data_IF_092104211501
#
_entry.id   IF_092104211501
#
_cell.length_a   1.000
_cell.length_b   1.000
_cell.length_c   1.000
_cell.angle_alpha   90.00
_cell.angle_beta   90.00
_cell.angle_gamma   90.00
#
_symmetry.space_group_name_H-M   'P 1'
#
loop_
_entity.id
_entity.type
_entity.pdbx_description
1 polymer ?
#
# COMPACT_ATOMS: atom_id res chain seq x y z
N UNK A 1 -39.23 18.67 43.89
CA UNK A 1 -40.26 17.55 43.01
C UNK A 1 -39.10 16.99 42.22
N UNK A 2 -38.61 15.52 43.07
CA UNK A 2 -39.07 14.90 43.18
C UNK A 2 -39.12 13.76 41.98
N UNK A 3 -37.56 12.65 41.91
CA UNK A 3 -37.65 11.10 41.81
C UNK A 3 -37.47 10.58 40.37
N UNK A 4 -36.42 9.81 39.97
CA UNK A 4 -36.44 8.58 40.67
C UNK A 4 -34.99 8.03 39.96
N UNK A 5 -33.71 7.60 40.79
CA UNK A 5 -32.99 6.54 40.44
C UNK A 5 -33.98 5.22 39.98
N UNK A 6 -33.36 4.39 38.57
CA UNK A 6 -33.18 2.96 39.09
C UNK A 6 -31.96 2.26 38.69
N UNK A 7 -31.47 2.00 39.00
CA UNK A 7 -30.28 0.57 38.95
C UNK A 7 -31.24 -0.55 38.51
N UNK A 8 -30.59 -1.54 37.94
CA UNK A 8 -30.50 -2.79 37.68
C UNK A 8 -29.00 -3.14 37.19
N UNK A 9 -29.04 -4.04 38.13
CA UNK A 9 -28.11 -5.19 38.92
C UNK A 9 -28.79 -6.87 38.59
N UNK A 10 -27.82 -7.31 37.52
CA UNK A 10 -28.09 -8.17 37.23
C UNK A 10 -26.49 -9.43 36.68
N UNK A 11 -25.86 -10.26 36.67
CA UNK A 11 -26.09 -11.35 37.86
C UNK A 11 -25.11 -12.35 37.57
N UNK A 12 -23.80 -12.48 38.20
CA UNK A 12 -22.76 -13.51 37.67
C UNK A 12 -23.62 -15.26 37.54
N UNK A 13 -22.88 -16.21 36.70
CA UNK A 13 -23.72 -17.33 36.68
C UNK A 13 -22.33 -18.10 35.99
N UNK A 14 -21.58 -18.83 37.32
CA UNK A 14 -20.37 -19.67 36.42
C UNK A 14 -20.88 -20.87 36.72
N UNK A 15 -20.49 -21.83 35.78
CA UNK A 15 -20.51 -22.85 35.92
C UNK A 15 -19.67 -23.50 35.30
N UNK A 16 -19.25 -24.84 36.29
CA UNK A 16 -18.00 -25.64 35.63
C UNK A 16 -17.86 -26.80 35.43
N UNK A 17 -17.42 -27.43 35.09
CA UNK A 17 -17.12 -29.05 34.93
C UNK A 17 -17.67 -30.29 33.97
N UNK A 18 -17.30 -30.97 33.51
CA UNK A 18 -16.31 -32.47 33.60
C UNK A 18 -16.03 -32.43 32.51
N UNK A 19 -14.50 -33.73 33.12
CA UNK A 19 -14.28 -34.50 32.19
C UNK A 19 -14.60 -35.90 31.88
N UNK A 20 -14.34 -36.55 31.02
CA UNK A 20 -14.28 -37.99 30.65
C UNK A 20 -12.93 -38.30 30.06
N UNK A 21 -12.24 -39.05 29.85
CA UNK A 21 -11.18 -39.63 29.19
C UNK A 21 -11.16 -41.04 28.79
N UNK A 22 -11.64 -41.34 28.05
CA UNK A 22 -11.44 -42.85 27.57
C UNK A 22 -10.10 -42.90 26.36
N UNK A 23 -9.22 -43.89 27.02
CA UNK A 23 -7.65 -44.39 26.09
C UNK A 23 -8.53 -46.01 25.33
N UNK A 24 -8.02 -45.96 24.25
CA UNK A 24 -7.85 -47.39 23.13
C UNK A 24 -7.02 -47.39 22.33
N UNK A 25 -6.08 -48.27 22.93
CA UNK A 25 -4.82 -48.69 22.34
C UNK A 25 -5.32 -50.22 21.66
N UNK A 26 -4.76 -49.91 20.36
CA UNK A 26 -4.85 -51.07 18.79
C UNK A 26 -3.58 -51.27 18.24
N UNK A 27 -2.00 -51.88 18.60
CA UNK A 27 -1.47 -52.38 17.83
C UNK A 27 -2.20 -53.51 17.03
N UNK A 28 -1.56 -53.07 15.82
CA UNK A 28 -1.26 -54.83 15.18
C UNK A 28 -0.27 -54.38 13.81
N UNK A 29 0.57 -54.87 13.92
CA UNK A 29 2.10 -55.28 13.07
C UNK A 29 1.63 -56.57 12.09
N UNK A 30 1.60 -56.44 10.58
CA UNK A 30 2.03 -56.82 9.41
C UNK A 30 3.43 -57.25 8.93
N UNK A 31 3.98 -57.34 9.00
CA UNK A 31 4.92 -57.53 7.68
C UNK A 31 4.66 -58.75 6.56
N UNK A 32 4.67 -58.36 5.42
CA UNK A 32 5.31 -59.37 4.80
C UNK A 32 5.86 -58.82 3.52
N UNK A 33 7.37 -59.10 3.56
CA UNK A 33 8.39 -59.24 2.27
C UNK A 33 7.91 -60.32 1.03
N UNK A 34 7.55 -59.60 -0.49
CA UNK A 34 8.55 -60.08 -1.14
C UNK A 34 9.42 -59.76 -2.16
N UNK A 35 10.16 -59.81 -2.66
CA UNK A 35 11.75 -59.54 -4.21
C UNK A 35 11.13 -59.13 -4.91
N UNK A 36 11.88 -58.58 -5.88
CA UNK A 36 12.23 -58.49 -7.31
C UNK A 36 11.56 -58.44 -8.71
N UNK A 37 11.67 -57.05 -9.26
CA UNK A 37 12.09 -57.02 -10.59
C UNK A 37 12.70 -55.67 -10.69
N UNK A 38 13.79 -55.28 -11.51
CA UNK A 38 14.12 -53.84 -11.97
C UNK A 38 13.91 -54.06 -13.35
N UNK A 39 13.09 -52.45 -13.76
CA UNK A 39 13.16 -52.41 -15.28
C UNK A 39 13.24 -50.27 -14.93
N UNK A 40 14.00 -49.83 -15.63
CA UNK A 40 14.50 -48.65 -15.36
C UNK A 40 13.79 -48.02 -16.40
N UNK A 41 12.83 -46.98 -16.14
CA UNK A 41 12.40 -46.02 -17.16
C UNK A 41 12.04 -44.58 -16.60
N UNK A 42 12.88 -44.03 -17.05
CA UNK A 42 12.79 -42.41 -16.72
C UNK A 42 11.18 -41.40 -17.23
N UNK A 43 10.98 -41.80 -16.28
CA UNK A 43 9.84 -41.10 -16.32
C UNK A 43 10.12 -39.65 -15.22
N UNK A 44 10.03 -38.41 -16.81
CA UNK A 44 10.07 -37.07 -16.23
C UNK A 44 9.02 -36.96 -15.32
N UNK A 45 9.50 -36.66 -13.49
CA UNK A 45 8.22 -36.43 -12.25
C UNK A 45 7.76 -35.07 -12.35
N UNK A 46 6.23 -35.55 -13.38
CA UNK A 46 5.77 -34.10 -13.22
C UNK A 46 5.20 -34.17 -11.78
N UNK A 47 5.84 -33.39 -10.69
CA UNK A 47 5.19 -33.18 -9.49
C UNK A 47 3.76 -32.42 -9.35
N UNK A 48 3.14 -33.06 -9.34
CA UNK A 48 1.15 -33.00 -9.37
C UNK A 48 1.50 -32.45 -7.87
N UNK A 49 1.42 -31.04 -7.51
CA UNK A 49 0.95 -30.71 -6.39
C UNK A 49 -0.47 -31.21 -5.70
N UNK A 50 -0.06 -31.97 -4.61
CA UNK A 50 -1.29 -32.80 -4.00
C UNK A 50 -2.68 -31.53 -3.59
N UNK A 51 -3.92 -31.61 -3.96
CA UNK A 51 -5.12 -30.05 -4.05
C UNK A 51 -4.73 -30.13 -2.98
N UNK A 52 -4.65 -30.47 -2.12
CA UNK A 52 -4.15 -30.17 -0.16
C UNK A 52 -3.49 -29.27 0.00
N UNK A 53 -2.17 -28.89 -0.93
CA UNK A 53 -1.11 -27.99 -0.35
C UNK A 53 -1.06 -26.79 -1.44
N UNK A 54 -2.21 -26.68 -2.46
CA UNK A 54 -2.41 -25.78 -3.50
C UNK A 54 -2.90 -24.40 -2.24
N UNK A 55 -2.45 -22.88 -2.23
CA UNK A 55 -2.52 -21.82 -1.81
C UNK A 55 -3.51 -21.45 -2.92
N UNK A 56 -4.79 -21.26 -2.26
CA UNK A 56 -6.06 -20.52 -3.54
C UNK A 56 -6.48 -19.35 -2.64
N UNK A 57 -6.20 -18.86 -1.86
CA UNK A 57 -5.67 -17.26 -1.23
C UNK A 57 -4.69 -16.67 -1.47
N UNK A 58 -4.48 -15.68 -1.70
CA UNK A 58 -3.45 -14.90 -1.87
C UNK A 58 -3.94 -13.38 -0.82
N UNK A 59 -3.08 -12.79 0.14
CA UNK A 59 -3.51 -11.77 0.96
C UNK A 59 -2.60 -10.36 0.79
N UNK A 60 -2.36 -9.06 0.30
CA UNK A 60 -1.79 -8.37 0.17
C UNK A 60 -2.24 -7.10 1.37
N UNK A 61 -1.60 -6.66 2.55
CA UNK A 61 -1.56 -5.64 3.53
C UNK A 61 -0.49 -4.39 2.99
N UNK A 62 -1.19 -3.37 3.55
CA UNK A 62 -0.41 -2.11 3.20
C UNK A 62 -0.78 -0.85 2.72
N UNK A 63 -0.28 -0.06 1.62
CA UNK A 63 0.17 0.70 1.38
C UNK A 63 -1.19 1.62 0.47
N UNK A 64 -1.56 2.73 1.14
CA UNK A 64 -2.64 2.69 0.65
C UNK A 64 -2.44 3.74 -0.52
N UNK A 65 -1.51 3.95 -1.01
CA UNK A 65 -1.05 4.23 -2.68
C UNK A 65 -1.31 3.32 -3.65
N UNK A 66 -0.98 1.79 -3.26
CA UNK A 66 -0.55 1.09 -4.42
C UNK A 66 -2.13 -0.01 -4.15
N UNK A 67 -2.87 -0.09 -2.82
CA UNK A 67 -4.17 -0.45 -2.48
C UNK A 67 -5.19 -0.41 -3.96
N UNK A 68 -5.30 1.11 -4.43
CA UNK A 68 -6.50 1.07 -5.48
C UNK A 68 -5.81 0.20 -6.94
N UNK A 69 -4.69 0.18 -7.25
CA UNK A 69 -4.23 -0.64 -8.24
C UNK A 69 -4.34 -2.30 -8.00
N UNK A 70 -4.07 -2.77 -6.58
CA UNK A 70 -4.06 -4.33 -6.48
C UNK A 70 -5.52 -4.35 -6.21
N UNK A 71 -6.89 -3.72 -5.96
CA UNK A 71 -7.42 -4.22 -5.69
C UNK A 71 -8.14 -4.66 -6.82
N UNK A 72 -8.05 -3.23 -8.05
CA UNK A 72 -8.56 -3.03 -9.49
C UNK A 72 -8.30 -4.67 -9.91
N UNK A 73 -6.86 -4.99 -9.69
CA UNK A 73 -6.09 -6.31 -10.72
C UNK A 73 -6.65 -7.45 -9.83
N UNK A 74 -6.83 -7.61 -8.53
CA UNK A 74 -7.88 -8.77 -7.69
C UNK A 74 -8.83 -8.41 -8.44
N UNK A 75 -10.00 -7.83 -8.63
CA UNK A 75 -11.44 -7.73 -9.09
C UNK A 75 -10.85 -8.36 -10.62
N UNK A 76 -10.49 -7.96 -11.41
CA UNK A 76 -10.27 -8.24 -12.84
C UNK A 76 -9.64 -9.83 -13.06
N UNK A 77 -8.80 -9.85 -12.25
CA UNK A 77 -8.09 -11.23 -12.39
C UNK A 77 -9.50 -12.40 -12.21
N UNK A 78 -10.35 -12.00 -10.48
CA UNK A 78 -11.34 -12.72 -10.55
C UNK A 78 -12.36 -13.37 -11.21
N UNK A 79 -12.84 -11.69 -11.94
CA UNK A 79 -13.97 -11.97 -12.94
C UNK A 79 -13.79 -12.16 -14.35
N UNK A 80 -12.18 -12.58 -14.51
CA UNK A 80 -11.54 -13.01 -15.93
C UNK A 80 -11.75 -14.23 -15.62
N UNK A 81 -10.98 -15.03 -14.66
CA UNK A 81 -10.60 -16.79 -14.61
C UNK A 81 -11.57 -17.30 -13.61
N UNK A 82 -12.41 -16.40 -12.22
CA UNK A 82 -12.95 -17.22 -11.29
C UNK A 82 -12.51 -18.14 -10.92
N UNK A 83 -11.92 -19.40 -11.32
CA UNK A 83 -11.37 -20.35 -10.55
C UNK A 83 -10.02 -20.52 -11.16
N UNK A 84 -9.07 -21.17 -10.39
CA UNK A 84 -7.54 -21.48 -10.49
C UNK A 84 -7.56 -22.27 -11.78
N UNK A 85 -8.12 -23.39 -11.80
CA UNK A 85 -7.69 -24.07 -12.89
C UNK A 85 -8.46 -23.42 -14.64
N UNK A 86 -8.66 -22.29 -14.41
CA UNK A 86 -8.91 -21.51 -15.45
C UNK A 86 -7.51 -20.59 -15.82
N UNK A 87 -6.79 -20.39 -14.90
CA UNK A 87 -5.44 -19.61 -14.96
C UNK A 87 -4.76 -20.41 -15.71
N UNK A 88 -4.17 -21.40 -15.22
CA UNK A 88 -3.18 -23.20 -15.79
C UNK A 88 -4.75 -24.24 -15.94
N UNK A 89 -4.06 -24.94 -16.58
CA UNK A 89 -4.64 -26.31 -16.97
C UNK A 89 -4.51 -27.27 -15.65
N UNK A 90 -3.27 -27.07 -15.03
CA UNK A 90 -2.37 -27.82 -13.60
C UNK A 90 -2.96 -27.38 -12.32
N UNK A 91 -3.90 -26.41 -12.51
CA UNK A 91 -4.07 -26.11 -10.91
C UNK A 91 -5.35 -27.03 -10.49
N UNK A 92 -5.72 -26.74 -9.24
CA UNK A 92 -7.23 -27.37 -8.98
C UNK A 92 -7.99 -26.48 -9.10
N UNK A 93 -9.09 -26.92 -9.04
CA UNK A 93 -10.54 -26.77 -9.61
C UNK A 93 -10.81 -25.57 -8.06
N UNK A 94 -10.21 -24.61 -7.76
CA UNK A 94 -10.74 -23.93 -6.59
C UNK A 94 -10.74 -22.26 -7.00
N UNK A 95 -11.92 -22.01 -6.54
CA UNK A 95 -12.49 -20.45 -6.50
C UNK A 95 -10.93 -19.63 -6.28
N UNK A 96 -10.98 -18.57 -7.10
CA UNK A 96 -9.81 -17.39 -6.65
C UNK A 96 -9.86 -16.48 -5.73
N UNK A 97 -9.66 -16.23 -4.86
CA UNK A 97 -9.51 -15.38 -3.60
C UNK A 97 -8.96 -14.95 -3.22
N UNK A 98 -8.54 -13.42 -3.62
CA UNK A 98 -7.82 -12.58 -3.45
C UNK A 98 -7.71 -10.89 -2.60
N UNK A 99 -7.08 -11.06 -1.48
CA UNK A 99 -7.61 -9.96 -0.74
C UNK A 99 -6.78 -8.58 -0.33
N UNK A 100 -7.01 -7.42 -0.42
CA UNK A 100 -6.36 -6.58 -0.11
C UNK A 100 -6.75 -5.79 0.92
N UNK A 101 -5.81 -5.18 1.79
CA UNK A 101 -6.31 -4.29 2.99
C UNK A 101 -5.09 -3.34 3.11
N UNK A 102 -5.74 -2.22 3.19
CA UNK A 102 -5.08 -0.44 3.07
C UNK A 102 -4.86 -0.59 4.80
N UNK A 103 -3.25 0.24 4.97
CA UNK A 103 -2.78 0.50 6.39
C UNK A 103 -1.74 0.91 6.38
N UNK A 104 -1.07 1.76 5.23
CA UNK A 104 0.18 2.32 5.51
C UNK A 104 1.69 1.16 4.62
N UNK A 105 2.53 1.94 4.68
CA UNK A 105 3.74 1.10 3.92
C UNK A 105 4.52 0.27 5.29
N UNK A 106 4.47 0.92 6.56
CA UNK A 106 5.17 -0.24 7.85
C UNK A 106 4.22 -1.18 8.03
N UNK A 107 2.60 -0.82 8.35
CA UNK A 107 1.81 -2.10 8.75
C UNK A 107 2.23 -2.98 7.29
N UNK A 108 1.97 -3.02 6.20
CA UNK A 108 2.23 -3.76 5.67
C UNK A 108 3.48 -4.43 5.66
N UNK A 109 4.94 -3.85 5.78
CA UNK A 109 6.05 -4.75 5.93
C UNK A 109 5.78 -5.54 7.36
N UNK A 110 5.45 -4.93 8.29
CA UNK A 110 5.20 -5.58 9.58
C UNK A 110 4.19 -7.54 9.80
N UNK A 111 3.16 -6.11 8.88
CA UNK A 111 1.90 -7.99 8.35
C UNK A 111 2.91 -9.03 7.86
N UNK A 112 3.79 -8.62 6.71
CA UNK A 112 4.36 -9.89 6.27
C UNK A 112 5.52 -9.90 7.07
N UNK A 113 6.56 -9.09 8.08
CA UNK A 113 6.97 -10.13 8.88
C UNK A 113 6.78 -11.13 10.04
N UNK A 114 5.46 -10.76 10.08
CA UNK A 114 4.52 -11.61 11.17
C UNK A 114 3.60 -12.96 10.37
N UNK A 115 3.85 -12.71 9.02
CA UNK A 115 3.13 -13.95 8.35
C UNK A 115 1.54 -13.58 8.40
N UNK A 116 0.88 -12.80 8.48
CA UNK A 116 -0.35 -12.63 8.83
C UNK A 116 -0.96 -12.01 7.21
N UNK A 117 -0.20 -11.48 6.20
CA UNK A 117 0.33 -11.40 4.79
C UNK A 117 0.81 -11.72 3.84
N UNK A 118 0.60 -12.06 2.72
CA UNK A 118 1.54 -12.93 1.62
C UNK A 118 2.30 -11.90 0.65
N UNK A 119 2.21 -10.73 0.92
CA UNK A 119 2.66 -9.56 0.29
C UNK A 119 2.48 -8.43 0.76
N UNK A 120 3.29 -7.78 1.40
CA UNK A 120 3.41 -6.42 1.93
C UNK A 120 3.72 -5.21 0.62
N UNK A 121 2.28 -4.15 0.71
CA UNK A 121 2.74 -2.83 -0.49
C UNK A 121 3.08 -1.87 0.78
N UNK A 122 3.89 -1.48 -0.43
CA UNK A 122 4.88 -0.48 0.29
C UNK A 122 4.77 0.60 -1.01
N UNK A 123 5.13 2.49 -0.30
CA UNK A 123 5.30 3.27 -1.65
C UNK A 123 6.49 4.09 -1.08
N UNK A 124 7.72 3.21 -0.48
CA UNK A 124 8.95 3.90 -0.24
C UNK A 124 9.87 2.93 -0.67
N UNK A 125 11.24 3.10 -0.80
CA UNK A 125 12.34 2.25 -0.18
C UNK A 125 11.88 1.86 1.25
N UNK A 126 12.60 -0.04 1.06
CA UNK A 126 12.85 -0.82 2.81
C UNK A 126 13.84 -0.09 3.34
N UNK A 127 13.57 -0.13 4.84
CA UNK A 127 14.21 0.49 5.54
C UNK A 127 15.61 -1.05 5.81
N UNK A 128 16.79 -0.79 6.12
CA UNK A 128 17.79 -1.37 6.62
C UNK A 128 17.27 -2.63 7.19
N UNK A 129 16.67 -1.87 8.35
CA UNK A 129 15.98 -2.79 9.63
C UNK A 129 14.74 -3.61 9.34
N UNK A 130 14.12 -3.56 8.40
CA UNK A 130 12.97 -3.95 7.70
C UNK A 130 13.86 -4.98 6.89
N UNK A 131 14.75 -5.09 6.03
CA UNK A 131 15.30 -6.12 5.35
C UNK A 131 16.01 -6.95 6.03
N UNK A 132 16.60 -6.14 7.06
CA UNK A 132 17.32 -7.60 7.87
C UNK A 132 16.33 -8.59 8.67
N UNK A 133 15.06 -8.44 9.02
CA UNK A 133 14.20 -9.14 9.43
C UNK A 133 13.27 -9.52 8.44
N UNK A 134 13.10 -9.12 7.27
CA UNK A 134 12.55 -9.99 6.42
C UNK A 134 13.62 -11.21 5.69
N UNK A 135 14.73 -11.13 5.70
CA UNK A 135 15.78 -12.01 5.19
C UNK A 135 15.88 -12.54 4.01
N UNK A 136 14.94 -13.34 3.40
CA UNK A 136 15.12 -13.40 2.17
C UNK A 136 13.85 -12.81 2.24
N UNK A 137 13.55 -12.05 0.93
CA UNK A 137 12.44 -11.44 0.60
C UNK A 137 12.79 -11.25 -1.43
N UNK A 138 11.80 -10.62 -1.68
CA UNK A 138 11.52 -9.75 -2.82
C UNK A 138 10.71 -8.77 -2.94
N UNK A 139 11.65 -7.67 -3.81
CA UNK A 139 10.52 -6.44 -4.49
C UNK A 139 10.08 -6.65 -5.68
N UNK A 140 9.25 -6.16 -5.76
CA UNK A 140 8.32 -6.31 -7.02
C UNK A 140 7.62 -4.99 -7.55
N UNK A 141 8.70 -3.50 -7.93
CA UNK A 141 8.24 -2.25 -8.11
C UNK A 141 7.07 -2.07 -9.17
N UNK A 142 6.08 -1.78 -9.27
CA UNK A 142 5.40 -2.25 -10.32
C UNK A 142 4.81 -0.24 -10.82
N UNK A 143 4.74 0.56 -10.00
CA UNK A 143 5.32 2.24 -10.45
C UNK A 143 6.13 3.19 -9.85
N UNK A 144 6.38 3.96 -10.54
CA UNK A 144 6.76 5.28 -9.74
C UNK A 144 5.78 6.14 -9.14
N UNK A 145 6.20 6.64 -7.96
CA UNK A 145 5.07 8.10 -8.24
C UNK A 145 6.15 9.03 -7.33
N UNK A 146 5.47 10.06 -6.95
CA UNK A 146 6.01 11.27 -6.45
C UNK A 146 5.07 11.81 -5.89
N UNK A 147 5.86 12.72 -4.54
CA UNK A 147 4.57 13.33 -3.98
C UNK A 147 5.02 14.91 -4.36
N UNK A 148 3.67 15.55 -4.96
CA UNK A 148 3.64 16.88 -5.59
C UNK A 148 2.95 17.86 -3.94
N UNK A 149 4.32 18.61 -3.95
CA UNK A 149 3.90 19.52 -3.47
C UNK A 149 2.22 20.73 -3.83
N UNK A 150 1.40 20.22 -2.92
CA UNK A 150 0.35 20.59 -3.32
C UNK A 150 -0.45 21.85 -2.47
N UNK A 151 -1.23 23.03 -3.31
CA UNK A 151 -2.24 23.61 -2.55
C UNK A 151 -3.50 23.73 -3.46
N UNK A 152 -4.84 24.37 -2.56
CA UNK A 152 -5.90 24.29 -3.55
C UNK A 152 -6.11 25.40 -4.79
N UNK A 153 -6.73 24.93 -5.57
CA UNK A 153 -6.56 25.38 -7.15
C UNK A 153 -7.36 27.17 -7.00
N UNK A 154 -7.99 27.53 -5.61
CA UNK A 154 -8.38 28.76 -5.42
C UNK A 154 -7.70 29.14 -4.49
N UNK A 155 -6.65 29.22 -4.25
CA UNK A 155 -5.62 29.54 -3.17
C UNK A 155 -4.87 30.83 -4.08
N UNK A 156 -4.50 32.19 -3.53
CA UNK A 156 -4.22 33.34 -4.44
C UNK A 156 -3.11 32.91 -4.58
N UNK A 157 -1.76 32.19 -4.11
CA UNK A 157 -0.95 31.88 -4.65
C UNK A 157 -0.84 31.26 -5.76
N UNK A 158 -1.83 30.78 -6.35
CA UNK A 158 -1.47 30.16 -7.59
C UNK A 158 -1.45 31.26 -9.26
N UNK A 159 -1.49 32.16 -8.84
CA UNK A 159 -1.25 33.60 -9.73
C UNK A 159 -0.58 34.19 -9.07
N UNK A 160 0.18 34.41 -8.44
CA UNK A 160 1.45 34.74 -7.57
C UNK A 160 2.72 33.90 -8.14
N UNK A 161 2.75 32.82 -7.90
CA UNK A 161 3.80 32.39 -8.25
C UNK A 161 3.57 30.85 -8.40
N UNK A 162 4.68 30.17 -9.33
CA UNK A 162 4.27 28.56 -9.39
C UNK A 162 5.47 27.48 -8.90
N UNK A 163 5.85 28.05 -7.81
CA UNK A 163 7.71 27.62 -7.40
C UNK A 163 7.75 28.10 -6.14
N UNK A 164 8.27 26.56 -5.51
CA UNK A 164 8.56 26.80 -3.76
C UNK A 164 9.91 26.40 -3.40
N UNK A 165 10.85 27.31 -2.59
CA UNK A 165 12.12 26.21 -2.55
C UNK A 165 11.62 25.14 -1.62
N UNK A 166 12.73 24.23 -1.46
CA UNK A 166 12.45 23.30 -0.14
C UNK A 166 12.73 23.42 0.77
N UNK A 167 13.61 24.68 1.20
CA UNK A 167 13.52 25.73 2.77
C UNK A 167 12.42 26.69 2.87
N UNK A 168 11.55 26.77 1.39
CA UNK A 168 10.51 27.53 1.92
C UNK A 168 8.94 26.12 2.41
N UNK A 169 9.13 25.50 1.92
CA UNK A 169 8.38 24.41 2.10
C UNK A 169 9.08 23.80 3.56
N UNK A 170 10.21 23.52 3.85
CA UNK A 170 10.30 23.04 5.17
C UNK A 170 9.82 23.98 6.82
N UNK A 171 10.06 25.01 6.36
CA UNK A 171 9.51 26.38 6.97
C UNK A 171 7.93 26.10 7.36
N UNK A 172 7.19 26.05 6.36
CA UNK A 172 5.64 26.08 6.47
C UNK A 172 5.64 24.77 7.15
N UNK A 173 5.43 23.64 6.49
CA UNK A 173 5.60 22.09 7.03
C UNK A 173 6.21 22.47 8.55
N UNK A 174 7.73 23.23 9.49
CA UNK A 174 7.58 23.30 10.52
C UNK A 174 7.11 24.29 11.29
N UNK A 175 5.94 24.81 10.73
CA UNK A 175 5.33 25.92 11.47
C UNK A 175 6.17 26.87 11.78
N UNK A 176 6.77 27.35 11.13
CA UNK A 176 7.85 28.67 11.23
C UNK A 176 6.95 29.71 10.27
N UNK A 177 6.45 29.52 9.13
CA UNK A 177 5.52 29.87 8.70
C UNK A 177 4.34 29.31 8.46
N UNK A 178 3.28 30.51 9.19
CA UNK A 178 2.05 30.45 9.62
C UNK A 178 1.17 31.18 8.77
N UNK A 179 1.75 31.74 8.21
CA UNK A 179 0.51 32.71 6.92
C UNK A 179 1.32 32.93 5.98
N UNK A 180 0.24 33.05 5.15
CA UNK A 180 0.51 32.84 3.31
C UNK A 180 1.44 34.39 2.53
N UNK A 181 0.75 35.49 3.87
CA UNK A 181 1.60 36.94 3.49
C UNK A 181 3.42 36.58 3.71
N UNK A 182 3.38 35.84 5.00
CA UNK A 182 4.91 35.20 4.92
C UNK A 182 5.59 34.88 4.01
N UNK A 183 4.90 34.09 3.20
CA UNK A 183 5.46 33.28 1.94
C UNK A 183 5.87 34.21 0.82
N UNK A 184 4.70 35.09 0.98
CA UNK A 184 4.86 36.41 -0.52
C UNK A 184 3.80 37.36 0.33
N UNK A 185 4.67 38.81 0.38
CA UNK A 185 4.13 40.31 1.42
C UNK A 185 2.72 40.53 0.43
N UNK A 186 2.58 39.82 -1.04
CA UNK A 186 1.07 40.46 -1.85
C UNK A 186 0.39 39.34 -1.63
N UNK A 187 0.07 38.03 -0.73
CA UNK A 187 -0.83 37.43 -0.72
C UNK A 187 -1.55 37.52 0.78
N UNK A 188 -2.97 37.22 1.04
CA UNK A 188 -3.56 37.80 2.45
C UNK A 188 -2.78 37.14 3.61
N UNK A 189 -3.15 37.96 4.93
CA UNK A 189 -2.66 37.12 5.92
C UNK A 189 -3.73 36.25 6.54
N UNK A 190 -3.59 35.28 5.78
CA UNK A 190 -4.51 33.94 6.24
C UNK A 190 -3.82 32.76 6.48
N UNK A 191 -4.27 31.84 7.87
CA UNK A 191 -3.60 30.85 8.44
C UNK A 191 -3.36 29.87 7.32
N UNK A 192 -1.98 29.32 6.86
CA UNK A 192 -1.71 28.40 6.67
C UNK A 192 -2.59 26.80 7.13
N UNK A 193 -3.05 26.03 6.73
CA UNK A 193 -3.64 24.58 6.43
C UNK A 193 -2.60 23.79 6.00
N UNK A 194 -1.63 23.19 6.77
CA UNK A 194 -1.27 21.71 6.51
C UNK A 194 -1.62 20.85 6.86
N UNK A 195 -1.60 20.01 5.61
CA UNK A 195 -2.45 18.58 5.66
C UNK A 195 -1.06 17.61 5.23
N UNK A 196 -0.92 16.51 5.89
CA UNK A 196 -0.01 15.42 5.90
C UNK A 196 -0.57 14.11 5.88
N UNK A 197 0.18 13.13 5.43
CA UNK A 197 0.04 11.25 5.70
C UNK A 197 0.36 11.21 6.97
N UNK A 198 -0.49 10.50 7.67
CA UNK A 198 -0.44 9.83 9.36
C UNK A 198 0.66 9.87 9.51
N UNK A 199 1.53 9.02 10.12
CA UNK A 199 3.30 8.99 10.49
C UNK A 199 3.61 7.85 10.04
N UNK A 200 2.47 6.69 10.07
CA UNK A 200 2.55 5.13 9.55
C UNK A 200 2.60 5.46 8.31
N UNK A 201 2.09 6.09 7.36
CA UNK A 201 2.48 6.44 5.77
C UNK A 201 3.73 6.55 5.09
N UNK A 202 3.98 5.39 4.25
CA UNK A 202 5.42 5.47 3.92
C UNK A 202 5.85 7.25 2.83
N UNK A 203 4.49 7.73 2.46
CA UNK A 203 4.88 9.21 1.85
C UNK A 203 5.39 9.86 2.82
N UNK A 204 4.49 9.89 4.33
CA UNK A 204 5.49 10.79 5.35
C UNK A 204 6.76 10.29 5.56
N UNK A 205 7.38 9.72 5.63
CA UNK A 205 8.26 8.67 6.04
C UNK A 205 9.48 9.63 4.47
N UNK A 206 8.90 9.71 3.22
CA UNK A 206 9.31 9.83 2.35
C UNK A 206 9.78 11.81 1.72
N UNK A 207 8.34 12.30 2.67
CA UNK A 207 8.14 13.77 3.22
C UNK A 207 9.66 14.40 3.83
N UNK A 208 9.22 13.42 4.89
CA UNK A 208 10.46 13.47 5.99
C UNK A 208 11.44 13.66 5.22
N UNK A 209 12.07 12.23 4.89
CA UNK A 209 13.42 12.43 4.11
C UNK A 209 13.81 13.79 3.53
N UNK A 210 12.84 13.93 2.16
CA UNK A 210 13.38 14.27 1.35
C UNK A 210 13.38 16.03 1.59
N UNK A 211 12.56 16.39 2.30
CA UNK A 211 12.21 17.99 2.57
C UNK A 211 12.08 18.51 3.90
N UNK A 212 12.11 17.33 5.12
CA UNK A 212 12.23 17.90 6.01
C UNK A 212 13.48 17.51 7.08
N UNK A 213 14.55 16.84 6.24
CA UNK A 213 15.27 16.22 7.11
C UNK A 213 15.56 15.80 8.68
N UNK A 214 15.95 16.66 9.48
CA UNK A 214 16.02 16.47 10.78
C UNK A 214 14.79 17.12 11.49
N UNK A 215 14.14 18.10 10.81
CA UNK A 215 12.71 19.20 11.27
C UNK A 215 11.87 18.41 11.51
N UNK A 216 11.07 18.91 12.65
CA UNK A 216 9.83 18.26 13.28
C UNK A 216 8.95 18.78 12.07
N UNK A 217 7.74 18.00 11.83
CA UNK A 217 6.41 18.36 11.19
C UNK A 217 5.67 19.38 12.53
N UNK A 218 5.32 20.00 12.13
CA UNK A 218 4.55 21.11 13.11
C UNK A 218 3.39 20.13 13.80
N UNK A 219 3.22 20.30 15.11
CA UNK A 219 1.68 19.87 15.79
C UNK A 219 0.55 20.10 15.38
N UNK A 220 0.19 20.83 14.63
CA UNK A 220 -0.78 21.92 14.26
C UNK A 220 -1.15 21.22 12.80
N UNK A 221 -0.30 20.42 11.97
CA UNK A 221 -0.47 19.61 10.66
C UNK A 221 -1.80 18.98 10.83
N UNK A 222 -2.62 18.71 10.26
CA UNK A 222 -4.01 17.83 10.02
C UNK A 222 -3.55 16.21 9.36
N UNK A 223 -3.55 15.54 10.16
CA UNK A 223 -3.53 14.05 9.15
C UNK A 223 -4.16 13.52 8.85
N UNK A 224 -4.16 12.77 7.11
CA UNK A 224 -4.61 12.06 6.99
C UNK A 224 -4.47 10.81 6.69
N UNK A 225 -5.42 9.64 6.90
CA UNK A 225 -5.76 8.38 6.81
C UNK A 225 -4.88 7.23 5.49
N UNK A 226 -4.78 8.33 4.24
CA UNK A 226 -4.91 7.62 2.93
C UNK A 226 -4.46 8.79 1.95
N UNK A 227 -3.47 8.35 0.96
CA UNK A 227 -3.56 9.92 0.36
C UNK A 227 -4.90 10.13 -0.99
N UNK A 228 -5.49 9.40 -0.88
CA UNK A 228 -7.26 10.06 -1.60
C UNK A 228 -7.45 11.17 -0.53
N UNK A 229 -7.78 10.97 0.88
CA UNK A 229 -8.06 11.63 2.21
C UNK A 229 -7.44 13.15 2.01
N UNK A 230 -5.99 13.11 1.77
CA UNK A 230 -5.63 13.76 1.92
C UNK A 230 -5.11 14.99 0.87
N UNK A 231 -5.55 14.67 -0.48
CA UNK A 231 -5.66 15.33 -1.46
C UNK A 231 -7.41 16.31 -1.63
N UNK A 232 -8.34 15.18 -0.83
CA UNK A 232 -9.25 15.90 -0.63
C UNK A 232 -9.65 16.87 0.30
N UNK A 233 -8.66 16.46 1.51
CA UNK A 233 -8.39 17.87 2.37
C UNK A 233 -7.87 18.84 1.52
N UNK A 234 -6.99 18.83 1.12
CA UNK A 234 -6.42 20.39 0.10
C UNK A 234 -7.38 20.92 -0.98
N UNK A 235 -8.38 19.88 -1.57
CA UNK A 235 -9.33 19.94 -2.35
C UNK A 235 -10.41 21.54 -2.04
N UNK A 236 -10.44 20.93 -0.25
CA UNK A 236 -11.84 21.25 0.44
C UNK A 236 -11.74 22.84 0.87
N UNK A 237 -10.12 23.09 1.45
CA UNK A 237 -9.74 24.10 1.99
C UNK A 237 -8.96 25.13 1.28
N UNK A 238 -9.35 25.99 0.78
CA UNK A 238 -9.06 27.38 -0.10
C UNK A 238 -7.53 27.43 0.63
N UNK A 239 -7.04 27.23 1.87
CA UNK A 239 -5.93 28.14 2.55
C UNK A 239 -5.00 26.96 2.93
N UNK A 240 -5.56 25.52 2.18
CA UNK A 240 -4.53 24.45 2.56
C UNK A 240 -3.06 24.64 1.78
N UNK A 241 -1.97 23.35 2.50
CA UNK A 241 -1.24 23.51 1.59
C UNK A 241 -0.82 21.62 2.09
N UNK A 242 -0.50 20.76 1.50
CA UNK A 242 0.04 19.35 1.80
C UNK A 242 0.79 18.68 0.42
N UNK A 243 0.57 17.06 1.15
CA UNK A 243 2.08 16.71 -0.64
C UNK A 243 0.74 15.27 -1.18
N UNK A 244 0.37 15.98 -1.74
CA UNK A 244 -0.37 14.60 -2.18
C UNK A 244 0.74 13.45 -3.48
N UNK A 245 0.26 12.26 -3.95
CA UNK A 245 0.97 11.18 -4.16
C UNK A 245 0.35 11.73 -5.47
N UNK A 246 1.53 11.59 -6.48
CA UNK A 246 1.18 11.83 -7.84
C UNK A 246 0.10 11.46 -8.83
N UNK A 247 -0.50 9.83 -8.64
CA UNK A 247 -2.31 9.13 -8.36
C UNK A 247 -2.58 9.82 -7.97
N UNK A 248 -2.66 10.32 -6.36
CA UNK A 248 -3.84 10.80 -6.16
C UNK A 248 -4.03 12.26 -6.75
N UNK A 249 -3.11 13.39 -7.05
CA UNK A 249 -3.07 14.12 -7.52
C UNK A 249 -3.84 14.05 -9.04
N UNK A 250 -3.36 13.84 -9.53
CA UNK A 250 -3.95 12.47 -11.32
C UNK A 250 -5.62 12.86 -10.59
N UNK A 251 -5.86 12.28 -10.29
CA UNK A 251 -7.02 11.80 -9.87
C UNK A 251 -8.14 12.91 -9.37
N UNK A 252 -7.64 13.36 -8.37
CA UNK A 252 -8.68 14.15 -7.65
C UNK A 252 -8.74 15.71 -9.06
N UNK A 253 -7.76 15.39 -9.60
CA UNK A 253 -7.71 16.82 -10.39
C UNK A 253 -8.41 16.44 -12.19
N UNK A 254 -9.22 14.91 -12.52
CA UNK A 254 -9.50 14.30 -13.14
C UNK A 254 -10.89 14.71 -13.79
N UNK A 255 -11.73 15.62 -13.06
CA UNK A 255 -13.00 16.48 -13.25
C UNK A 255 -12.72 17.82 -12.82
N UNK A 256 -11.68 18.25 -13.70
CA UNK A 256 -11.26 19.61 -13.14
C UNK A 256 -10.26 19.67 -12.43
N UNK A 257 -9.53 21.42 -12.16
CA UNK A 257 -8.67 21.48 -11.45
C UNK A 257 -8.98 21.70 -10.20
N UNK A 258 -8.81 21.10 -9.10
CA UNK A 258 -8.62 21.02 -7.77
C UNK A 258 -7.69 21.54 -6.99
N UNK A 259 -6.44 20.89 -7.23
CA UNK A 259 -5.39 20.75 -6.94
C UNK A 259 -4.18 21.67 -7.87
N UNK A 260 -3.15 22.75 -7.41
CA UNK A 260 -2.07 22.88 -7.76
C UNK A 260 -0.51 22.58 -7.19
N UNK A 261 -0.15 21.56 -8.36
CA UNK A 261 1.43 21.26 -7.83
C UNK A 261 2.14 22.56 -8.03
N UNK A 262 3.29 22.66 -7.26
CA UNK A 262 4.25 23.58 -6.94
C UNK A 262 5.07 23.44 -7.83
N UNK A 263 6.27 23.94 -8.23
CA UNK A 263 7.41 23.38 -8.97
C UNK A 263 8.17 23.64 -7.52
N UNK A 264 9.34 22.40 -7.21
CA UNK A 264 10.13 22.86 -5.94
C UNK A 264 11.27 22.60 -6.55
N UNK A 265 12.13 23.99 -6.20
CA UNK A 265 13.45 24.33 -6.54
C UNK A 265 13.45 24.59 -8.07
N UNK A 266 12.27 25.20 -8.80
CA UNK A 266 12.14 25.28 -10.31
C UNK A 266 11.87 23.93 -11.21
N UNK A 267 11.90 22.64 -9.98
CA UNK A 267 11.39 21.21 -10.90
C UNK A 267 9.92 21.06 -10.81
N UNK A 268 9.11 20.92 -11.83
CA UNK A 268 8.00 20.34 -12.34
C UNK A 268 7.55 19.09 -11.59
N UNK A 269 6.46 18.71 -11.46
CA UNK A 269 6.16 17.37 -10.88
C UNK A 269 5.52 16.65 -12.21
N UNK A 270 6.42 16.51 -13.57
CA UNK A 270 5.74 16.01 -14.45
C UNK A 270 6.56 14.39 -14.59
N UNK A 271 5.61 13.55 -15.35
CA UNK A 271 5.94 11.93 -15.96
C UNK A 271 7.51 11.78 -16.11
N UNK A 272 8.16 13.26 -17.02
CA UNK A 272 9.63 12.92 -17.32
C UNK A 272 10.29 13.43 -16.22
N UNK A 273 10.29 14.45 -15.46
CA UNK A 273 10.96 14.56 -14.38
C UNK A 273 11.03 13.88 -13.19
N UNK A 274 9.64 12.88 -12.76
CA UNK A 274 9.63 11.63 -12.21
C UNK A 274 10.39 10.85 -12.63
N UNK A 275 10.03 10.45 -14.02
CA UNK A 275 11.35 9.12 -14.19
C UNK A 275 12.73 9.79 -14.42
N UNK A 276 12.92 10.58 -14.41
CA UNK A 276 14.49 11.10 -14.98
C UNK A 276 15.38 10.77 -13.57
N UNK A 277 14.55 11.47 -12.58
CA UNK A 277 15.12 11.58 -11.32
C UNK A 277 15.25 13.42 -10.91
N UNK A 278 14.72 13.85 -11.53
CA UNK A 278 14.95 15.44 -11.41
C UNK A 278 14.22 16.13 -10.23
N UNK A 279 12.73 15.70 -10.17
CA UNK A 279 12.15 15.54 -9.33
C UNK A 279 12.55 15.06 -8.28
N UNK A 280 12.75 15.43 -6.70
CA UNK A 280 13.00 14.89 -6.24
C UNK A 280 12.48 14.21 -4.95
N UNK A 281 11.38 14.60 -5.03
CA UNK A 281 10.40 13.81 -3.93
C UNK A 281 9.77 12.61 -4.56
N UNK A 282 10.51 11.79 -5.00
CA UNK A 282 10.06 10.76 -5.33
C UNK A 282 9.76 9.21 -4.60
N UNK A 283 9.41 8.15 -5.12
CA UNK A 283 9.10 6.70 -4.18
C UNK A 283 8.82 5.63 -5.54
N UNK A 284 9.62 4.48 -5.24
CA UNK A 284 8.79 3.46 -5.94
C UNK A 284 7.67 3.11 -5.10
N UNK A 285 6.77 2.51 -5.81
CA UNK A 285 5.72 1.77 -5.29
C UNK A 285 5.65 0.21 -6.11
N UNK A 286 5.87 -0.58 -4.80
CA UNK A 286 6.05 -1.65 -4.74
C UNK A 286 5.66 -2.82 -3.98
N UNK A 287 5.10 -3.98 -4.30
CA UNK A 287 5.18 -4.94 -3.21
C UNK A 287 6.44 -5.89 -2.97
N UNK A 288 6.27 -6.08 -1.31
CA UNK A 288 7.13 -7.88 -1.10
C UNK A 288 6.64 -8.78 -0.80
N UNK A 289 7.41 -10.11 -1.20
CA UNK A 289 6.88 -11.34 -0.58
C UNK A 289 8.51 -11.73 0.24
N UNK A 290 8.04 -12.68 0.87
CA UNK A 290 9.37 -13.66 1.53
C UNK A 290 9.30 -15.08 0.90
N UNK A 291 10.18 -15.48 0.54
CA UNK A 291 10.86 -16.16 -0.26
C UNK A 291 10.34 -16.23 -1.89
N UNK A 292 10.25 -17.51 -2.32
CA UNK A 292 9.60 -17.96 -3.58
C UNK A 292 8.29 -18.08 -3.52
N UNK A 293 7.79 -17.57 -4.66
CA UNK A 293 5.65 -16.66 -4.81
C UNK A 293 5.78 -18.56 -5.02
N UNK A 294 4.69 -19.08 -4.58
CA UNK A 294 3.90 -20.16 -5.01
C UNK A 294 3.49 -19.92 -6.16
N UNK A 295 2.66 -21.16 -6.92
CA UNK A 295 2.74 -21.14 -8.56
C UNK A 295 1.17 -20.10 -8.41
N UNK A 296 0.33 -20.01 -7.58
CA UNK A 296 -0.77 -19.14 -7.37
C UNK A 296 -0.48 -17.66 -7.43
N UNK A 297 0.75 -17.24 -6.06
CA UNK A 297 1.12 -16.16 -6.20
C UNK A 297 1.93 -15.82 -7.47
N UNK A 298 2.32 -16.42 -8.17
CA UNK A 298 3.16 -15.92 -9.36
C UNK A 298 2.73 -16.15 -10.70
N UNK A 299 0.81 -16.08 -10.21
CA UNK A 299 0.27 -16.77 -11.73
C UNK A 299 -0.29 -14.69 -11.35
N UNK A 300 -0.48 -14.98 -10.02
CA UNK A 300 -1.57 -12.99 -10.28
C UNK A 300 -0.18 -12.03 -10.24
N UNK A 301 0.97 -12.62 -10.22
CA UNK A 301 2.55 -11.46 -10.13
C UNK A 301 2.50 -11.80 -11.36
N UNK A 302 2.46 -12.41 -12.21
CA UNK A 302 2.47 -12.63 -13.79
C UNK A 302 1.49 -11.84 -14.92
N UNK A 303 0.31 -11.68 -14.00
CA UNK A 303 -0.97 -10.94 -14.44
C UNK A 303 -0.80 -8.88 -13.98
N UNK A 304 -0.15 -9.38 -12.87
CA UNK A 304 0.15 -7.75 -12.22
C UNK A 304 1.14 -7.06 -13.30
N UNK A 305 2.12 -7.90 -13.97
CA UNK A 305 2.93 -7.52 -14.75
C UNK A 305 2.70 -7.73 -16.39
N UNK A 306 1.54 -7.77 -16.54
CA UNK A 306 0.68 -7.94 -17.89
C UNK A 306 0.53 -6.18 -18.26
N UNK A 307 -0.45 -6.28 -19.67
CA UNK A 307 -0.89 -5.34 -20.54
C UNK A 307 -1.90 -4.83 -19.41
N UNK A 308 -2.56 -5.64 -18.55
CA UNK A 308 -3.99 -5.53 -17.49
C UNK A 308 -3.42 -4.62 -16.34
N UNK A 309 -1.94 -5.02 -15.55
CA UNK A 309 -1.29 -4.22 -14.75
C UNK A 309 -0.64 -2.47 -15.36
N UNK A 310 -0.30 -2.57 -16.75
CA UNK A 310 -0.23 -1.27 -17.28
C UNK A 310 -1.16 -0.52 -17.28
N UNK A 311 -2.45 -0.77 -17.78
CA UNK A 311 -3.74 -0.18 -17.53
C UNK A 311 -4.45 0.20 -16.40
N UNK A 312 -4.01 -0.74 -15.19
CA UNK A 312 -4.65 -0.65 -13.93
C UNK A 312 -3.61 0.36 -13.37
N UNK A 313 -2.10 0.55 -13.56
CA UNK A 313 -1.25 1.19 -12.71
C UNK A 313 -1.88 2.90 -13.31
N UNK A 314 -1.69 3.16 -15.05
CA UNK A 314 -2.33 4.51 -15.93
C UNK A 314 -3.65 4.90 -15.21
N UNK A 315 -4.71 4.27 -15.25
CA UNK A 315 -5.94 4.53 -14.57
C UNK A 315 -6.01 5.11 -13.32
N UNK A 316 -4.82 4.60 -12.56
CA UNK A 316 -5.07 5.01 -11.20
C UNK A 316 -3.88 6.34 -11.45
N UNK A 317 -3.60 7.01 -12.42
CA UNK A 317 -2.13 7.85 -12.67
C UNK A 317 -1.02 7.94 -12.16
N UNK A 318 -0.99 6.87 -12.12
CA UNK A 318 0.75 6.25 -11.74
C UNK A 318 1.11 5.75 -13.00
N UNK A 319 2.99 5.82 -12.87
CA UNK A 319 3.65 6.00 -13.73
C UNK A 319 4.68 4.51 -13.92
N UNK A 320 4.11 3.92 -15.02
CA UNK A 320 4.58 1.69 -14.55
C UNK A 320 5.78 2.27 -15.11
N UNK A 321 6.40 0.95 -13.74
CA UNK A 321 7.91 1.36 -14.06
C UNK A 321 8.49 -0.62 -14.53
N UNK A 322 7.63 -0.81 -15.35
CA UNK A 322 7.70 -1.96 -16.37
C UNK A 322 7.35 -1.42 -17.38
N UNK A 323 7.84 -2.75 -18.35
CA UNK A 323 7.13 -3.09 -20.15
C UNK A 323 6.29 -4.17 -19.43
N UNK A 324 5.06 -4.45 -20.28
CA UNK A 324 4.58 -5.70 -20.24
C UNK A 324 5.54 -6.83 -20.66
N UNK A 325 5.35 -8.19 -20.38
CA UNK A 325 6.20 -9.52 -20.58
C UNK A 325 5.44 -10.03 -21.96
#
# INVERSE_FOLDING_TARGET
MSNKKQHHRFGRAALAAVLAAALGCGLLAGCSSNSSSTTTTSDKQSTTQTESDFQSSIMFCGSTSLYPIISSLASSFTDEYEKWNKVDSSFPEKNISIYVAPGGSGVGVSALEEGTCDFGMVARTLKDSEKEKLGDYKEYEVAKDALTVSVNASNPIVSTMDNMSTDTIKKIFAGEITTWDQVDSSLPSEKIQVYIRDLSGGAYEVFQKSVMGDAKVTDSATQSASMTELATNIANDQWAIGYAGFGAYNKANANGTKLVAMKVDGVEATEANIVSGDYKIQRPVMFVGKGEPTSSEQAFIDYIFSDAGIKAIEANGYIPSFTAK
#
